data_IF_645486915633
#
_entry.id   IF_645486915633
#
_cell.length_a   1.000
_cell.length_b   1.000
_cell.length_c   1.000
_cell.angle_alpha   90.00
_cell.angle_beta   90.00
_cell.angle_gamma   90.00
#
_symmetry.space_group_name_H-M   'P 1'
#
loop_
_entity.id
_entity.type
_entity.pdbx_description
1 polymer ?
#
# COMPACT_ATOMS: atom_id res chain seq x y z
N UNK A 1 9.21 -18.58 -12.36
CA UNK A 1 10.05 -18.30 -12.66
C UNK A 1 10.67 -17.32 -11.43
N UNK A 2 12.24 -17.82 -10.89
CA UNK A 2 12.58 -17.16 -10.05
C UNK A 2 13.66 -16.62 -11.13
N UNK A 3 13.23 -14.92 -11.15
CA UNK A 3 14.35 -14.18 -11.64
C UNK A 3 16.02 -13.85 -10.99
N UNK A 4 16.85 -13.79 -12.19
CA UNK A 4 18.23 -14.51 -11.91
C UNK A 4 18.65 -13.56 -10.93
N UNK A 5 17.94 -12.12 -10.61
CA UNK A 5 18.50 -11.25 -9.57
C UNK A 5 18.54 -11.89 -8.06
N UNK A 6 17.12 -12.72 -7.75
CA UNK A 6 17.64 -13.76 -6.44
C UNK A 6 18.09 -14.83 -5.85
N UNK A 7 19.31 -14.61 -7.36
CA UNK A 7 20.68 -15.47 -7.44
C UNK A 7 22.66 -14.70 -7.28
N UNK A 8 21.69 -13.39 -7.07
CA UNK A 8 22.93 -12.85 -6.48
C UNK A 8 23.22 -12.77 -5.32
N UNK A 9 24.62 -12.35 -5.24
CA UNK A 9 25.36 -12.13 -3.73
C UNK A 9 24.43 -10.73 -3.01
N UNK A 10 24.27 -11.03 -1.64
CA UNK A 10 23.47 -10.27 -0.54
C UNK A 10 23.82 -8.74 -0.56
N UNK A 11 25.01 -8.67 -0.95
CA UNK A 11 25.65 -7.13 -0.95
C UNK A 11 25.26 -6.39 -1.90
N UNK A 12 24.71 -7.11 -3.36
CA UNK A 12 24.33 -6.58 -4.48
C UNK A 12 22.72 -6.51 -4.33
N UNK A 13 21.81 -7.56 -4.15
CA UNK A 13 20.97 -6.93 -3.82
C UNK A 13 20.46 -5.94 -2.78
N UNK A 14 21.44 -5.57 -1.72
CA UNK A 14 20.46 -4.60 -0.90
C UNK A 14 20.92 -3.16 -1.36
N UNK A 15 21.67 -2.97 -2.95
CA UNK A 15 21.88 -2.09 -3.18
C UNK A 15 20.27 -1.25 -4.00
N UNK A 16 19.75 -2.47 -4.16
CA UNK A 16 18.48 -1.91 -5.05
C UNK A 16 17.29 -1.42 -4.20
N UNK A 17 16.76 -0.89 -4.94
CA UNK A 17 15.18 -0.24 -4.66
C UNK A 17 14.53 -0.90 -4.28
N UNK A 18 14.24 -1.85 -3.70
CA UNK A 18 12.87 -3.27 -3.52
C UNK A 18 11.71 -2.25 -3.47
N UNK A 19 11.54 -1.17 -2.92
CA UNK A 19 10.47 -0.52 -2.45
C UNK A 19 10.05 -0.06 -4.07
N UNK A 20 10.51 0.25 -4.71
CA UNK A 20 10.51 0.90 -6.10
C UNK A 20 9.53 -0.50 -6.88
N UNK A 21 10.75 -1.44 -6.70
CA UNK A 21 10.75 -2.88 -7.80
C UNK A 21 8.83 -3.16 -7.44
N UNK A 22 8.72 -3.26 -6.17
CA UNK A 22 7.48 -3.77 -5.73
C UNK A 22 6.10 -2.82 -6.54
N UNK A 23 6.08 -1.61 -6.12
CA UNK A 23 5.31 -0.51 -6.71
C UNK A 23 5.10 -0.69 -8.38
N UNK A 24 6.09 -0.94 -8.39
CA UNK A 24 5.76 -0.83 -10.45
C UNK A 24 5.49 -2.07 -10.64
N UNK A 25 5.82 -3.25 -9.91
CA UNK A 25 5.04 -4.70 -10.04
C UNK A 25 3.37 -4.33 -9.75
N UNK A 26 3.04 -3.53 -8.64
CA UNK A 26 1.82 -3.42 -8.24
C UNK A 26 1.10 -2.66 -9.53
N UNK A 27 1.81 -1.38 -9.59
CA UNK A 27 1.00 -0.75 -10.92
C UNK A 27 0.57 -1.48 -12.23
N UNK A 28 1.75 -2.50 -12.60
CA UNK A 28 1.79 -3.13 -13.53
C UNK A 28 -0.06 -4.13 -13.27
N UNK A 29 -0.03 -5.05 -12.38
CA UNK A 29 -1.05 -5.63 -11.86
C UNK A 29 -2.05 -5.45 -11.91
N UNK A 30 -2.48 -3.49 -11.26
CA UNK A 30 -3.35 -3.42 -11.20
C UNK A 30 -4.03 -2.73 -12.47
N UNK A 31 -3.27 -2.22 -13.28
CA UNK A 31 -3.24 -1.90 -14.74
C UNK A 31 -3.93 -3.01 -15.31
N UNK A 32 -3.46 -3.85 -15.25
CA UNK A 32 -3.60 -5.48 -15.81
C UNK A 32 -5.15 -5.99 -16.05
N UNK A 33 -5.24 -5.80 -14.17
CA UNK A 33 -6.73 -6.05 -13.57
C UNK A 33 -8.36 -5.34 -14.05
N UNK A 34 -7.63 -4.06 -13.97
CA UNK A 34 -8.48 -2.73 -14.67
C UNK A 34 -8.56 -3.09 -15.86
N UNK A 35 -7.79 -3.47 -17.10
CA UNK A 35 -8.04 -4.17 -18.28
C UNK A 35 -8.82 -4.97 -18.69
N UNK A 36 -8.78 -6.23 -17.50
CA UNK A 36 -8.76 -7.42 -17.74
C UNK A 36 -8.54 -7.90 -19.03
N UNK A 37 -7.36 -7.72 -19.27
CA UNK A 37 -6.81 -8.08 -21.04
C UNK A 37 -6.71 -9.71 -21.10
N UNK A 38 -6.93 -10.68 -20.22
CA UNK A 38 -6.47 -11.88 -20.31
C UNK A 38 -7.66 -12.52 -19.72
N UNK A 39 -7.59 -13.75 -19.67
CA UNK A 39 -8.44 -14.89 -18.94
C UNK A 39 -8.10 -15.29 -17.43
N UNK A 40 -6.91 -15.17 -17.20
CA UNK A 40 -6.17 -14.46 -15.87
C UNK A 40 -5.51 -13.59 -15.46
N UNK A 41 -6.73 -12.61 -15.81
CA UNK A 41 -6.61 -11.41 -14.99
C UNK A 41 -6.98 -11.30 -13.65
N UNK A 42 -5.74 -11.29 -13.03
CA UNK A 42 -6.34 -11.91 -11.35
C UNK A 42 -5.64 -10.19 -10.59
N UNK A 43 -5.36 -9.86 -10.00
CA UNK A 43 -4.42 -8.79 -8.90
C UNK A 43 -3.40 -9.72 -8.42
N UNK A 44 -2.38 -9.88 -9.48
CA UNK A 44 -0.86 -10.79 -9.15
C UNK A 44 -0.07 -9.10 -8.06
N UNK A 45 0.94 -9.86 -7.11
CA UNK A 45 2.06 -8.94 -6.75
C UNK A 45 1.42 -8.78 -5.11
N UNK A 46 1.99 -7.50 -4.52
CA UNK A 46 2.13 -7.42 -2.94
C UNK A 46 0.22 -6.59 -2.82
N UNK A 47 -0.81 -7.49 -3.13
CA UNK A 47 -2.06 -7.23 -2.52
C UNK A 47 -2.29 -6.72 -1.06
N UNK A 48 -1.44 -7.06 -0.09
CA UNK A 48 -1.64 -7.07 1.18
C UNK A 48 -1.32 -5.93 1.47
N UNK A 49 -0.18 -4.68 0.55
CA UNK A 49 0.36 -3.57 0.87
C UNK A 49 -0.65 -2.46 0.14
N UNK A 50 -1.40 -2.82 -0.54
CA UNK A 50 -2.37 -1.91 -1.21
C UNK A 50 -4.30 -2.40 -0.34
N UNK A 51 -4.22 -3.29 0.60
CA UNK A 51 -5.14 -3.44 1.10
C UNK A 51 -4.93 -2.64 2.74
N UNK A 52 -3.83 -2.99 2.99
CA UNK A 52 -3.21 -1.85 4.06
C UNK A 52 -3.37 -0.10 3.80
N UNK A 53 -3.04 0.03 2.44
CA UNK A 53 -3.06 1.24 1.70
C UNK A 53 -4.53 2.03 2.06
N UNK A 54 -5.56 0.98 1.25
CA UNK A 54 -6.65 1.21 1.49
C UNK A 54 -7.74 1.26 3.26
N UNK A 55 -6.92 0.75 3.69
CA UNK A 55 -7.59 0.35 5.38
C UNK A 55 -7.14 1.86 5.98
N UNK A 56 -5.69 2.31 6.37
CA UNK A 56 -5.51 3.58 6.15
C UNK A 56 -6.52 4.63 5.54
N UNK A 57 -6.86 4.76 4.75
CA UNK A 57 -7.30 6.09 3.78
C UNK A 57 -8.78 6.07 4.14
N UNK A 58 -9.69 5.02 3.83
CA UNK A 58 -11.27 5.14 3.53
C UNK A 58 -11.48 4.79 5.00
N UNK A 59 -12.72 5.81 5.60
CA UNK A 59 -13.32 5.53 6.75
C UNK A 59 -14.27 4.40 7.16
N UNK A 60 -14.18 3.22 5.94
CA UNK A 60 -15.21 2.00 6.21
C UNK A 60 -15.10 1.13 7.61
N UNK A 61 -13.75 1.15 7.83
CA UNK A 61 -12.87 0.19 9.25
C UNK A 61 -13.81 0.36 10.31
N UNK A 62 -13.60 -0.28 11.56
CA UNK A 62 -14.14 -0.08 12.69
C UNK A 62 -12.89 0.02 13.87
N UNK A 63 -12.40 0.72 13.24
CA UNK A 63 -11.12 0.77 14.16
C UNK A 63 -10.73 1.80 15.45
N UNK A 64 -11.81 1.86 15.91
CA UNK A 64 -11.47 3.48 17.05
C UNK A 64 -11.49 2.56 18.08
N UNK A 65 -10.39 2.21 18.47
CA UNK A 65 -9.44 1.57 19.79
C UNK A 65 -8.73 2.17 20.41
N UNK A 66 -9.11 2.75 22.00
CA UNK A 66 -7.97 3.38 22.71
C UNK A 66 -6.60 2.67 22.72
N UNK A 67 -5.85 2.49 21.91
CA UNK A 67 -4.63 1.89 22.11
C UNK A 67 -3.79 1.82 20.63
N UNK A 68 -4.44 1.73 19.63
CA UNK A 68 -3.91 1.66 17.99
C UNK A 68 -2.56 2.14 18.07
N UNK A 69 -1.55 1.24 17.95
CA UNK A 69 -0.38 1.37 17.32
C UNK A 69 -0.06 1.68 16.39
N UNK A 70 0.61 2.73 15.95
CA UNK A 70 0.94 3.61 14.82
C UNK A 70 0.40 3.70 13.39
N UNK A 71 0.52 1.77 13.25
CA UNK A 71 0.03 1.70 11.63
C UNK A 71 -1.35 0.25 11.45
N UNK A 72 -2.27 0.60 10.50
CA UNK A 72 -3.13 -0.19 10.71
C UNK A 72 -2.51 -1.71 10.23
N UNK A 73 -1.19 -1.89 9.67
CA UNK A 73 -0.70 -3.01 9.46
C UNK A 73 0.07 -4.00 10.95
N UNK A 74 -0.17 -3.05 11.83
CA UNK A 74 -0.05 -4.16 13.28
C UNK A 74 -1.27 -4.50 14.04
N UNK A 75 -2.75 -3.82 13.73
CA UNK A 75 -3.83 -4.15 13.70
C UNK A 75 -3.80 -5.31 12.90
N UNK A 76 -3.30 -5.33 11.46
CA UNK A 76 -3.48 -6.57 10.45
C UNK A 76 -2.78 -7.96 11.28
N UNK A 77 -1.79 -7.48 12.02
CA UNK A 77 -0.48 -8.46 12.73
C UNK A 77 -1.40 -9.55 13.96
N UNK A 78 -2.12 -8.65 14.59
CA UNK A 78 -2.88 -8.43 15.75
C UNK A 78 -4.26 -8.63 15.77
N UNK A 79 -4.75 -9.26 14.73
CA UNK A 79 -6.42 -9.02 14.24
C UNK A 79 -7.13 -10.01 15.90
N UNK A 80 -8.07 -8.94 16.22
CA UNK A 80 -8.99 -9.32 17.31
C UNK A 80 -10.06 -9.84 16.59
N UNK A 81 -10.77 -10.80 17.08
CA UNK A 81 -11.35 -11.65 15.97
C UNK A 81 -12.29 -11.06 16.55
N UNK A 82 -13.24 -10.62 15.06
CA UNK A 82 -14.47 -9.47 14.91
C UNK A 82 -15.71 -10.45 15.12
N UNK A 83 -16.31 -10.20 16.40
CA UNK A 83 -16.94 -11.04 16.83
C UNK A 83 -18.53 -10.14 16.30
N UNK A 84 -19.38 -10.88 15.80
CA UNK A 84 -20.69 -10.68 15.27
C UNK A 84 -20.65 -11.59 14.24
N UNK A 85 -22.07 -11.45 13.68
CA UNK A 85 -22.87 -11.78 12.27
C UNK A 85 -21.67 -11.28 11.16
N UNK A 86 -21.01 -12.52 10.16
CA UNK A 86 -20.25 -11.88 9.14
C UNK A 86 -21.20 -10.89 8.13
N UNK A 87 -22.52 -11.82 7.76
CA UNK A 87 -22.66 -11.13 6.49
C UNK A 87 -23.39 -9.73 6.79
N UNK A 88 -23.62 -9.52 7.82
CA UNK A 88 -24.05 -8.00 8.36
C UNK A 88 -22.67 -7.01 8.00
N UNK A 89 -21.57 -7.51 8.73
CA UNK A 89 -20.48 -6.74 8.60
C UNK A 89 -20.21 -6.80 7.14
N UNK A 90 -20.06 -7.31 6.29
CA UNK A 90 -19.67 -7.59 4.73
C UNK A 90 -20.84 -6.45 4.07
N UNK A 91 -22.20 -6.37 4.73
CA UNK A 91 -23.08 -5.57 3.88
C UNK A 91 -22.81 -4.19 3.97
N UNK A 92 -22.52 -4.05 5.55
CA UNK A 92 -22.13 -2.43 6.09
C UNK A 92 -20.59 -2.66 5.63
N UNK A 93 -19.91 -3.07 5.13
CA UNK A 93 -18.65 -2.67 4.17
C UNK A 93 -18.76 -2.10 3.12
N UNK A 94 -19.49 -3.20 2.35
CA UNK A 94 -19.97 -3.14 1.32
C UNK A 94 -20.78 -1.68 0.70
N UNK A 95 -22.08 -1.49 1.85
CA UNK A 95 -22.61 -0.12 1.37
C UNK A 95 -21.90 1.20 1.87
N UNK A 96 -20.96 0.96 2.37
CA UNK A 96 -19.84 1.96 3.18
C UNK A 96 -19.12 2.75 2.00
N UNK A 97 -18.44 1.31 1.39
CA UNK A 97 -17.40 1.72 0.02
C UNK A 97 -18.02 2.38 -0.90
N UNK A 98 -19.33 1.57 -1.10
CA UNK A 98 -21.10 2.29 -1.81
C UNK A 98 -20.46 3.94 -2.17
N UNK A 99 -21.11 4.76 -1.02
CA UNK A 99 -21.49 5.23 0.07
C UNK A 99 -19.78 6.64 -0.15
N UNK A 100 -18.58 5.83 0.00
CA UNK A 100 -17.33 6.77 0.04
C UNK A 100 -17.31 7.62 -1.21
N UNK A 101 -17.42 9.44 -0.50
CA UNK A 101 -17.04 10.42 -1.35
C UNK A 101 -15.30 10.25 -1.50
N UNK A 102 -14.85 11.15 -2.67
CA UNK A 102 -13.50 11.59 -2.79
C UNK A 102 -12.69 12.33 -1.31
N UNK A 103 -14.06 13.05 -0.97
CA UNK A 103 -13.49 13.75 0.36
C UNK A 103 -13.29 12.88 1.70
N UNK A 104 -13.87 11.81 1.83
CA UNK A 104 -14.06 11.62 2.79
C UNK A 104 -12.66 10.36 2.99
N UNK A 105 -11.94 10.37 1.79
CA UNK A 105 -10.76 9.59 1.65
C UNK A 105 -9.51 10.24 2.27
N UNK A 106 -9.05 9.90 3.62
CA UNK A 106 -7.95 10.66 3.80
C UNK A 106 -6.71 9.85 3.05
N UNK A 107 -6.01 11.21 2.66
CA UNK A 107 -4.91 11.06 1.57
C UNK A 107 -3.15 11.41 2.58
N UNK A 108 -3.65 11.68 3.39
CA UNK A 108 -2.20 11.92 4.22
C UNK A 108 -2.35 11.60 5.35
N UNK A 109 -2.14 9.89 5.34
CA UNK A 109 -2.71 9.07 6.97
C UNK A 109 -1.67 9.54 7.74
N UNK A 110 0.18 10.00 7.38
CA UNK A 110 0.85 10.11 8.04
C UNK A 110 1.59 11.58 8.42
N UNK A 111 0.63 12.45 7.78
CA UNK A 111 0.62 14.01 8.48
C UNK A 111 0.88 14.01 9.56
N UNK A 112 -0.15 14.06 10.17
CA UNK A 112 -0.15 14.60 11.72
C UNK A 112 -0.43 13.18 12.92
N UNK A 113 -0.04 12.45 12.71
CA UNK A 113 0.56 11.43 13.21
C UNK A 113 1.25 11.44 14.33
N UNK A 114 1.09 11.94 15.76
CA UNK A 114 1.95 12.40 16.66
C UNK A 114 2.67 11.49 16.92
N UNK A 115 2.18 10.16 16.98
CA UNK A 115 2.67 8.79 17.53
C UNK A 115 4.20 8.58 16.33
N UNK A 116 3.82 8.99 15.11
CA UNK A 116 4.60 8.97 14.16
C UNK A 116 6.06 9.46 13.99
N UNK A 117 5.83 11.14 14.57
CA UNK A 117 7.03 11.73 14.78
C UNK A 117 7.68 11.67 16.33
N UNK A 118 6.69 10.94 17.14
CA UNK A 118 7.62 9.99 18.18
C UNK A 118 8.54 8.96 17.93
N UNK A 119 8.26 8.14 16.52
CA UNK A 119 9.15 7.29 15.96
C UNK A 119 10.57 7.52 15.39
N UNK A 120 11.46 7.45 16.28
CA UNK A 120 13.17 7.00 15.85
C UNK A 120 13.28 6.49 14.76
N UNK A 121 13.24 7.09 13.55
CA UNK A 121 12.82 6.09 11.76
C UNK A 121 14.31 6.89 11.95
N UNK A 122 14.72 5.19 11.23
CA UNK A 122 16.19 5.42 10.37
C UNK A 122 16.29 6.74 9.65
N UNK A 123 17.99 7.35 9.38
CA UNK A 123 17.67 8.48 8.41
C UNK A 123 17.73 7.96 7.02
N UNK A 124 18.14 6.79 7.18
CA UNK A 124 17.64 6.10 5.48
C UNK A 124 16.11 6.02 5.05
N UNK A 125 15.48 6.13 5.94
CA UNK A 125 13.99 6.80 5.50
C UNK A 125 13.77 7.99 4.81
N UNK A 126 14.44 8.84 5.42
CA UNK A 126 13.89 10.15 5.26
C UNK A 126 15.41 11.26 3.91
N UNK A 127 16.37 9.99 3.89
CA UNK A 127 17.71 10.24 3.03
C UNK A 127 16.83 10.65 1.76
N UNK A 128 16.06 10.19 1.19
CA UNK A 128 15.51 10.11 -0.68
C UNK A 128 14.25 10.97 -0.76
N UNK A 129 13.97 11.93 0.31
CA UNK A 129 12.26 12.50 0.62
C UNK A 129 11.94 13.58 -0.65
N UNK A 130 12.90 13.95 -1.44
CA UNK A 130 12.68 14.55 -2.37
C UNK A 130 12.46 13.81 -3.44
N UNK A 131 12.90 12.72 -3.41
CA UNK A 131 12.73 11.92 -4.99
C UNK A 131 10.90 11.12 -4.21
N UNK A 132 10.17 11.35 -3.47
CA UNK A 132 9.04 11.05 -3.18
C UNK A 132 8.01 11.16 -4.18
N UNK A 133 8.17 12.89 -4.09
CA UNK A 133 7.06 13.10 -5.22
C UNK A 133 7.80 13.88 -6.56
N UNK A 134 9.25 13.01 -6.80
CA UNK A 134 9.30 12.78 -8.36
C UNK A 134 8.79 12.22 -9.34
N UNK A 135 8.42 12.65 -10.42
CA UNK A 135 7.97 11.83 -11.42
C UNK A 135 8.68 11.31 -12.36
N UNK A 136 8.98 10.05 -12.04
CA UNK A 136 10.37 9.47 -12.79
C UNK A 136 9.95 7.78 -13.15
N UNK A 137 10.41 6.97 -14.15
CA UNK A 137 10.31 6.04 -14.53
C UNK A 137 10.73 4.52 -13.66
N UNK A 138 9.67 4.16 -12.83
CA UNK A 138 10.01 3.03 -11.98
C UNK A 138 10.58 1.92 -12.97
N UNK A 139 11.71 1.25 -12.82
CA UNK A 139 11.99 0.26 -13.67
C UNK A 139 12.15 -1.21 -12.76
N UNK A 140 11.39 -2.37 -13.00
CA UNK A 140 11.74 -3.28 -12.70
C UNK A 140 11.88 -4.44 -14.05
N UNK A 141 12.78 -4.97 -13.87
CA UNK A 141 13.29 -5.28 -15.57
C UNK A 141 12.71 -5.23 -16.77
N UNK A 142 11.88 -6.03 -17.04
CA UNK A 142 11.00 -5.51 -18.30
C UNK A 142 9.86 -4.75 -17.82
N UNK A 143 9.50 -4.26 -16.68
CA UNK A 143 8.70 -3.75 -16.09
C UNK A 143 9.22 -2.34 -15.82
N UNK A 144 8.71 -1.47 -16.76
CA UNK A 144 8.82 -0.06 -17.01
C UNK A 144 7.36 0.45 -16.10
N UNK A 145 7.14 1.21 -15.65
CA UNK A 145 5.76 2.00 -14.94
C UNK A 145 5.89 3.67 -14.55
N UNK A 146 5.32 4.24 -15.04
CA UNK A 146 5.46 5.72 -14.41
C UNK A 146 5.06 5.82 -12.93
N UNK A 147 5.87 6.14 -11.74
CA UNK A 147 5.91 6.73 -10.75
C UNK A 147 4.81 7.81 -10.91
N UNK A 148 4.02 8.35 -10.51
CA UNK A 148 3.13 9.46 -10.66
C UNK A 148 2.14 9.86 -9.12
N UNK A 149 2.87 10.20 -8.69
CA UNK A 149 2.70 10.98 -6.91
C UNK A 149 1.78 11.74 -7.26
N UNK A 150 1.40 12.59 -8.12
CA UNK A 150 -0.15 13.41 -8.14
C UNK A 150 -1.15 12.64 -8.46
N UNK A 151 -1.43 11.74 -8.48
CA UNK A 151 -2.73 10.83 -8.45
C UNK A 151 -2.97 10.72 -6.76
N UNK A 152 -2.17 10.60 -5.62
CA UNK A 152 -1.49 9.73 -4.47
C UNK A 152 -1.86 10.95 -3.62
N UNK A 153 -1.19 12.30 -3.54
CA UNK A 153 -0.82 13.06 -2.89
C UNK A 153 -1.13 14.09 -3.78
N UNK A 154 -2.15 15.10 -3.08
CA UNK A 154 -2.49 16.45 -3.42
C UNK A 154 -1.98 17.16 -2.30
#
# INVERSE_FOLDING_TARGET
MVPPILGQVWENLSQYNWGSATLAWLYRQLCDACRRSGADSNLGGCACLLQIWIWERFPVWPYEGEGSDPTVAFIWKNVLAVRGKPRRHYNRYINGLDCITQAQVFWQPYRNHAKLNDLVLSDMCTRDKDLWRSNVPLVFFYVVEMHLPSRVLR
#
